data_IF_979584741876
#
_entry.id   IF_979584741876
#
_cell.length_a   1.000
_cell.length_b   1.000
_cell.length_c   1.000
_cell.angle_alpha   90.00
_cell.angle_beta   90.00
_cell.angle_gamma   90.00
#
_symmetry.space_group_name_H-M   'P 1'
#
loop_
_entity.id
_entity.type
_entity.pdbx_description
1 polymer ?
#
# COMPACT_ATOMS: atom_id res chain seq x y z
N UNK A 1 -7.80 -40.40 -10.95
CA UNK A 1 -7.75 -39.23 -9.95
C UNK A 1 -6.38 -38.04 -10.88
N UNK A 2 -6.67 -37.50 -10.41
CA UNK A 2 -6.26 -35.49 -11.05
C UNK A 2 -5.03 -35.78 -11.09
N UNK A 3 -3.81 -35.49 -12.19
CA UNK A 3 -2.47 -35.29 -12.25
C UNK A 3 -1.76 -34.63 -10.98
N UNK A 4 -2.69 -33.88 -10.35
CA UNK A 4 -2.09 -33.20 -9.23
C UNK A 4 -1.95 -33.59 -8.17
N UNK A 5 -2.61 -34.36 -8.19
CA UNK A 5 -3.20 -35.60 -6.30
C UNK A 5 -1.55 -36.48 -6.66
N UNK A 6 -1.35 -37.27 -7.38
CA UNK A 6 -0.21 -37.79 -7.92
C UNK A 6 0.96 -37.19 -7.57
N UNK A 7 1.36 -35.82 -7.89
CA UNK A 7 2.56 -35.06 -7.82
C UNK A 7 2.46 -34.52 -6.09
N UNK A 8 1.56 -34.46 -5.64
CA UNK A 8 1.35 -33.89 -3.93
C UNK A 8 1.90 -35.42 -3.68
N UNK A 9 1.06 -36.66 -3.95
CA UNK A 9 1.77 -37.96 -2.94
C UNK A 9 2.98 -38.09 -3.24
N UNK A 10 3.56 -37.69 -4.13
CA UNK A 10 5.12 -37.81 -4.81
C UNK A 10 6.36 -36.70 -3.54
N UNK A 11 5.25 -35.76 -3.27
CA UNK A 11 6.34 -34.50 -2.92
C UNK A 11 6.31 -34.94 -0.93
N UNK A 12 4.94 -35.72 -0.77
CA UNK A 12 4.96 -36.59 0.55
C UNK A 12 6.06 -37.60 0.51
N UNK A 13 5.95 -38.17 0.06
CA UNK A 13 6.91 -39.58 0.03
C UNK A 13 8.58 -39.38 -0.07
N UNK A 14 8.63 -37.95 -0.57
CA UNK A 14 10.26 -37.69 -0.70
C UNK A 14 10.47 -36.83 0.03
N UNK A 15 9.65 -36.39 0.78
CA UNK A 15 9.91 -35.59 2.45
C UNK A 15 9.93 -36.46 3.12
N UNK A 16 9.23 -37.66 3.50
CA UNK A 16 9.41 -38.95 4.56
C UNK A 16 11.10 -39.58 4.56
N UNK A 17 10.97 -39.48 2.65
CA UNK A 17 12.65 -40.46 2.74
C UNK A 17 13.76 -39.84 3.32
N UNK A 18 13.78 -38.63 3.17
CA UNK A 18 14.56 -37.54 3.54
C UNK A 18 14.96 -37.65 5.08
N UNK A 19 14.01 -37.71 5.85
CA UNK A 19 13.87 -38.02 7.65
C UNK A 19 14.35 -39.58 7.65
N UNK A 20 14.38 -40.28 6.86
CA UNK A 20 15.17 -41.85 7.05
C UNK A 20 14.14 -42.69 6.60
N UNK A 21 13.24 -42.39 5.59
CA UNK A 21 12.13 -43.55 5.72
C UNK A 21 12.90 -44.27 3.87
N UNK A 22 12.14 -45.17 4.11
CA UNK A 22 11.77 -45.50 2.12
C UNK A 22 10.77 -46.45 1.85
N UNK A 23 9.76 -45.82 0.84
CA UNK A 23 8.53 -45.51 0.72
C UNK A 23 8.22 -46.18 -0.62
N UNK A 24 7.79 -47.18 -1.34
CA UNK A 24 7.77 -47.32 -2.55
C UNK A 24 6.45 -46.69 -3.12
N UNK A 25 5.26 -46.70 -2.49
CA UNK A 25 4.22 -46.07 -3.08
C UNK A 25 3.32 -45.23 -2.11
N UNK A 26 2.97 -44.30 -2.42
CA UNK A 26 1.59 -43.17 -1.52
C UNK A 26 0.35 -44.18 -0.42
N UNK A 27 0.48 -44.85 -1.33
CA UNK A 27 -0.77 -45.80 -0.60
C UNK A 27 -0.10 -47.04 0.61
N UNK A 28 0.95 -46.55 0.61
CA UNK A 28 2.00 -47.12 1.72
C UNK A 28 1.86 -46.52 3.48
N UNK A 29 1.66 -45.26 3.04
CA UNK A 29 1.52 -44.08 4.07
C UNK A 29 0.53 -44.03 4.92
N UNK A 30 -0.41 -45.30 5.31
CA UNK A 30 -1.87 -45.80 6.14
C UNK A 30 -1.09 -46.02 7.83
N UNK A 31 -2.47 -45.62 8.43
CA UNK A 31 -2.12 -45.38 10.27
C UNK A 31 -1.00 -46.71 10.69
N UNK A 32 -0.91 -47.99 10.23
CA UNK A 32 0.30 -49.23 10.46
C UNK A 32 1.61 -48.27 10.93
N UNK A 33 1.88 -47.48 9.82
CA UNK A 33 3.54 -46.67 9.15
C UNK A 33 3.67 -46.06 10.48
N UNK A 34 2.82 -45.13 10.93
CA UNK A 34 3.35 -44.15 12.06
C UNK A 34 3.31 -44.84 12.83
N UNK A 35 2.85 -45.74 13.47
CA UNK A 35 3.14 -46.58 14.85
C UNK A 35 4.52 -47.19 14.50
N UNK A 36 5.20 -47.06 13.70
CA UNK A 36 6.73 -47.39 13.62
C UNK A 36 7.62 -46.82 13.68
N UNK A 37 7.06 -45.27 13.93
CA UNK A 37 8.16 -43.64 14.33
C UNK A 37 8.67 -43.73 15.49
N UNK A 38 10.02 -43.33 15.36
CA UNK A 38 10.53 -42.50 17.03
C UNK A 38 9.67 -41.31 16.74
N UNK A 39 9.37 -40.80 18.03
CA UNK A 39 8.67 -39.49 17.84
C UNK A 39 9.53 -38.84 17.36
N UNK A 40 11.00 -38.38 17.57
CA UNK A 40 11.81 -37.45 16.95
C UNK A 40 12.00 -37.62 15.71
N UNK A 41 11.44 -38.53 14.74
CA UNK A 41 11.53 -38.07 13.65
C UNK A 41 10.03 -38.39 12.77
N UNK A 42 9.02 -38.25 13.24
CA UNK A 42 7.40 -37.92 13.55
C UNK A 42 7.63 -36.38 13.26
N UNK A 43 8.13 -36.06 14.55
CA UNK A 43 8.52 -34.44 14.68
C UNK A 43 9.19 -33.78 13.23
N UNK A 44 10.59 -34.89 12.92
CA UNK A 44 10.92 -33.56 11.93
C UNK A 44 10.43 -33.76 10.65
N UNK A 45 9.49 -34.66 10.25
CA UNK A 45 8.62 -35.03 9.22
C UNK A 45 7.00 -34.20 9.21
N UNK A 46 6.75 -33.98 10.28
CA UNK A 46 6.07 -33.05 10.38
C UNK A 46 6.06 -31.53 10.61
N UNK A 47 7.22 -31.40 11.11
CA UNK A 47 7.57 -29.85 10.86
C UNK A 47 7.81 -29.89 9.46
N UNK A 48 8.79 -30.70 8.58
CA UNK A 48 9.38 -30.57 7.50
C UNK A 48 8.34 -30.39 6.00
N UNK A 49 7.09 -31.56 6.52
CA UNK A 49 5.70 -31.26 5.87
C UNK A 49 4.66 -29.82 6.23
N UNK A 50 5.04 -29.23 7.30
CA UNK A 50 3.70 -28.14 7.61
C UNK A 50 4.83 -27.00 6.59
N UNK A 51 6.10 -26.85 6.69
CA UNK A 51 6.64 -25.49 5.72
C UNK A 51 6.13 -26.22 4.31
N UNK A 52 6.39 -27.06 3.87
CA UNK A 52 6.15 -27.54 2.40
C UNK A 52 4.87 -27.36 1.75
N UNK A 53 3.78 -27.64 2.79
CA UNK A 53 2.34 -26.96 2.45
C UNK A 53 1.89 -26.01 3.68
N UNK A 54 2.37 -24.95 4.36
CA UNK A 54 2.56 -23.94 4.64
C UNK A 54 1.36 -23.93 5.79
N UNK A 55 1.27 -25.55 6.84
CA UNK A 55 0.27 -25.55 7.78
C UNK A 55 0.62 -24.99 8.84
N UNK A 56 0.51 -23.86 9.33
CA UNK A 56 0.40 -23.46 10.64
C UNK A 56 0.29 -24.51 12.45
N UNK A 57 1.59 -24.99 12.36
CA UNK A 57 1.06 -26.17 13.50
C UNK A 57 1.47 -25.70 15.08
N UNK A 58 0.24 -25.67 15.56
CA UNK A 58 0.69 -24.53 16.90
C UNK A 58 1.57 -25.65 17.83
N UNK A 59 2.59 -25.02 18.86
CA UNK A 59 3.96 -25.45 19.34
C UNK A 59 3.36 -26.78 20.83
N UNK A 60 1.56 -26.41 21.04
CA UNK A 60 1.51 -27.47 21.91
C UNK A 60 1.16 -28.85 21.07
N UNK A 61 0.81 -28.98 19.94
CA UNK A 61 0.22 -30.01 19.24
C UNK A 61 2.11 -30.86 18.69
N UNK A 62 3.20 -30.04 18.20
CA UNK A 62 4.36 -30.97 18.32
C UNK A 62 4.38 -31.65 19.80
N UNK A 63 4.47 -31.48 20.79
CA UNK A 63 4.79 -32.03 21.89
C UNK A 63 4.19 -32.75 22.40
N UNK A 64 2.04 -32.74 22.33
CA UNK A 64 1.57 -33.88 22.68
C UNK A 64 1.07 -34.67 21.98
N UNK A 65 1.04 -34.54 20.58
CA UNK A 65 0.87 -36.77 19.79
C UNK A 65 0.82 -36.30 18.24
N UNK A 66 1.76 -35.83 17.83
CA UNK A 66 2.27 -35.70 15.85
C UNK A 66 2.51 -36.60 15.29
N UNK A 67 2.18 -38.10 15.89
CA UNK A 67 1.45 -38.90 14.76
C UNK A 67 -0.10 -38.58 15.12
N UNK A 68 -0.62 -38.52 15.23
CA UNK A 68 -2.05 -37.86 15.01
C UNK A 68 -2.26 -37.09 14.20
N UNK A 69 -1.68 -35.71 14.56
CA UNK A 69 -1.27 -34.73 13.42
C UNK A 69 -1.09 -35.37 12.30
N UNK A 70 -0.35 -35.90 11.87
CA UNK A 70 0.16 -36.81 10.76
C UNK A 70 -0.87 -37.29 9.55
N UNK A 71 -1.71 -38.40 11.19
CA UNK A 71 -2.93 -38.87 10.18
C UNK A 71 -3.48 -38.05 10.39
N UNK A 72 -4.31 -37.04 11.12
CA UNK A 72 -5.45 -35.95 10.57
C UNK A 72 -5.52 -35.28 9.39
N UNK A 73 -4.01 -35.02 9.17
CA UNK A 73 -3.74 -34.01 8.04
C UNK A 73 -3.71 -34.25 7.32
N UNK A 74 -3.12 -35.91 6.76
CA UNK A 74 -2.44 -36.73 5.61
C UNK A 74 -3.39 -36.62 3.69
N UNK A 75 -5.26 -36.33 4.60
CA UNK A 75 -5.75 -36.23 3.25
C UNK A 75 -5.60 -34.47 3.06
N UNK A 76 -5.78 -33.20 3.76
CA UNK A 76 -5.63 -32.40 3.49
C UNK A 76 -3.75 -32.68 2.89
N UNK A 77 -3.10 -32.74 2.87
CA UNK A 77 -1.71 -32.66 2.79
C UNK A 77 -2.21 -33.12 1.29
N UNK A 78 -2.08 -34.22 0.84
CA UNK A 78 -2.48 -34.97 -0.42
C UNK A 78 -3.78 -34.44 -1.42
N UNK A 79 -4.77 -33.28 -0.82
CA UNK A 79 -5.35 -32.42 -1.30
C UNK A 79 -4.78 -30.97 -1.57
N UNK A 80 -4.33 -30.30 -0.91
CA UNK A 80 -3.48 -29.26 -0.66
C UNK A 80 -2.32 -28.67 -1.72
N UNK A 81 -2.50 -27.92 -2.77
CA UNK A 81 -1.11 -27.62 -3.29
C UNK A 81 0.06 -27.19 -2.85
N UNK A 82 0.89 -27.88 -2.69
CA UNK A 82 2.66 -27.38 -1.97
C UNK A 82 2.78 -25.83 -1.83
N UNK A 83 2.90 -25.23 -1.16
CA UNK A 83 3.49 -24.02 -0.88
C UNK A 83 4.96 -23.67 -0.35
N UNK A 84 6.02 -23.93 -1.30
CA UNK A 84 6.75 -23.84 -0.40
C UNK A 84 7.64 -22.13 -0.09
N UNK A 85 7.44 -22.45 1.40
CA UNK A 85 7.61 -20.81 2.04
C UNK A 85 9.56 -21.14 2.89
N UNK A 86 9.76 -19.65 3.53
CA UNK A 86 11.02 -19.82 4.31
C UNK A 86 10.22 -20.32 5.57
N UNK A 87 10.82 -21.19 6.04
CA UNK A 87 10.69 -21.77 7.50
C UNK A 87 10.72 -20.29 8.32
N UNK A 88 9.81 -20.00 9.30
CA UNK A 88 9.79 -18.64 10.53
C UNK A 88 10.85 -18.79 11.49
N UNK A 89 11.24 -20.56 11.59
CA UNK A 89 12.41 -20.89 12.58
C UNK A 89 13.04 -22.04 12.66
N UNK A 90 14.18 -22.26 12.26
CA UNK A 90 15.03 -22.79 12.06
C UNK A 90 15.81 -23.73 13.05
N UNK A 91 14.90 -25.00 13.41
CA UNK A 91 14.58 -25.79 14.36
C UNK A 91 15.64 -26.57 14.24
N UNK A 92 16.17 -27.23 12.89
CA UNK A 92 17.12 -28.23 12.92
C UNK A 92 18.25 -28.39 11.53
N UNK A 93 19.61 -27.63 11.85
CA UNK A 93 20.10 -27.28 10.19
C UNK A 93 19.70 -28.45 9.24
N UNK A 94 20.19 -29.67 9.65
CA UNK A 94 19.88 -30.63 8.77
C UNK A 94 18.54 -31.11 7.74
N UNK A 95 17.34 -30.45 8.92
CA UNK A 95 16.15 -30.65 8.50
C UNK A 95 15.77 -28.83 7.44
N UNK A 96 16.08 -28.31 7.56
CA UNK A 96 16.82 -26.97 6.91
C UNK A 96 17.18 -26.97 5.55
N UNK A 97 18.40 -27.74 5.48
CA UNK A 97 18.76 -28.18 4.58
C UNK A 97 18.42 -29.20 3.59
N UNK A 98 17.62 -29.96 4.49
CA UNK A 98 16.56 -30.83 4.02
C UNK A 98 15.21 -30.45 2.67
N UNK A 99 15.01 -29.16 3.37
CA UNK A 99 13.96 -28.30 3.24
C UNK A 99 14.12 -27.43 1.59
N UNK A 100 15.39 -26.85 1.99
CA UNK A 100 15.86 -25.90 0.76
C UNK A 100 16.41 -27.12 -0.54
N UNK A 101 16.85 -28.26 -0.38
CA UNK A 101 17.20 -29.64 -1.81
C UNK A 101 15.93 -29.84 -2.28
N UNK A 102 14.70 -30.16 -1.23
CA UNK A 102 13.67 -30.35 -1.66
C UNK A 102 12.66 -29.29 -2.70
N UNK A 103 12.93 -27.93 -2.18
CA UNK A 103 12.69 -26.45 -2.81
C UNK A 103 13.37 -26.72 -4.42
N UNK A 104 14.59 -26.56 -4.13
CA UNK A 104 15.17 -27.29 -5.55
C UNK A 104 14.81 -28.27 -6.44
N UNK A 105 14.65 -29.22 -6.05
CA UNK A 105 14.07 -30.19 -6.81
C UNK A 105 12.77 -30.16 -7.40
N UNK A 106 11.76 -29.36 -6.44
CA UNK A 106 10.49 -28.94 -6.93
C UNK A 106 10.52 -27.77 -8.18
N UNK A 107 11.45 -26.75 -8.57
CA UNK A 107 11.62 -25.67 -9.12
C UNK A 107 11.46 -24.66 -8.46
N UNK A 108 11.52 -24.72 -7.25
CA UNK A 108 11.48 -23.56 -6.08
C UNK A 108 12.82 -22.67 -5.87
N UNK A 109 13.17 -21.84 -6.63
CA UNK A 109 14.80 -20.97 -7.34
C UNK A 109 14.42 -19.81 -6.37
N UNK A 110 14.08 -19.72 -5.95
CA UNK A 110 13.57 -18.12 -5.28
C UNK A 110 14.03 -18.59 -3.49
N UNK A 111 14.02 -19.86 -3.13
CA UNK A 111 14.35 -20.28 -1.48
C UNK A 111 15.65 -20.03 -1.80
N UNK A 112 16.85 -19.19 -2.34
CA UNK A 112 18.10 -18.89 -2.29
C UNK A 112 18.50 -18.64 -0.46
N UNK A 113 19.12 -19.28 -0.05
CA UNK A 113 19.71 -18.84 1.40
C UNK A 113 20.80 -17.45 0.91
N UNK A 114 20.40 -16.16 1.43
CA UNK A 114 21.18 -15.49 1.68
C UNK A 114 21.95 -15.44 3.03
N UNK A 115 22.81 -16.42 3.04
CA UNK A 115 23.69 -16.33 3.82
C UNK A 115 24.49 -14.62 4.49
N UNK A 116 23.58 -14.32 5.36
CA UNK A 116 25.10 -13.28 6.00
C UNK A 116 23.70 -12.27 6.19
N UNK A 117 22.70 -11.78 6.25
CA UNK A 117 22.14 -10.63 7.07
C UNK A 117 21.05 -11.22 8.17
N UNK A 118 20.98 -11.96 9.43
CA UNK A 118 19.41 -12.06 10.20
C UNK A 118 18.36 -10.90 9.70
N UNK A 119 17.93 -11.04 8.90
CA UNK A 119 16.69 -10.02 8.40
C UNK A 119 15.44 -11.14 8.34
N UNK A 120 14.83 -10.87 8.76
CA UNK A 120 13.40 -12.63 8.12
C UNK A 120 12.97 -11.46 7.15
N UNK A 121 13.29 -12.08 6.11
CA UNK A 121 12.48 -12.12 4.85
C UNK A 121 11.17 -12.84 4.92
N UNK A 122 9.87 -11.98 5.06
CA UNK A 122 8.64 -12.75 4.89
C UNK A 122 8.04 -13.02 3.20
N UNK A 123 7.89 -13.83 2.97
CA UNK A 123 7.69 -14.06 1.20
C UNK A 123 5.90 -13.38 1.17
N UNK A 124 6.20 -12.34 -0.07
CA UNK A 124 4.87 -11.85 -0.62
C UNK A 124 3.56 -12.44 -0.32
N UNK A 125 3.90 -14.00 -0.50
CA UNK A 125 2.52 -14.99 -0.14
C UNK A 125 1.94 -15.22 1.43
N UNK A 126 3.08 -14.85 2.35
CA UNK A 126 3.10 -15.13 3.59
C UNK A 126 2.57 -13.90 4.49
N UNK A 127 2.69 -12.91 3.82
CA UNK A 127 1.29 -11.51 4.04
C UNK A 127 0.15 -11.74 3.37
N UNK A 128 -0.86 -11.31 5.42
CA UNK A 128 -2.56 -11.32 4.62
C UNK A 128 -2.13 -9.46 4.17
N UNK A 129 -2.31 -9.34 2.84
CA UNK A 129 -1.76 -7.68 2.23
C UNK A 129 -3.32 -7.65 2.42
N UNK A 130 -4.46 -8.80 2.19
CA UNK A 130 -5.54 -7.97 2.45
C UNK A 130 -6.06 -7.35 3.17
N UNK A 131 -4.77 -6.79 4.75
CA UNK A 131 -4.96 -5.96 5.39
C UNK A 131 -4.12 -4.94 5.76
N UNK A 132 -3.38 -4.39 4.56
CA UNK A 132 -2.56 -3.36 4.95
C UNK A 132 -4.10 -2.07 3.82
N UNK A 133 -4.35 -1.85 4.74
CA UNK A 133 -5.63 -1.02 4.79
C UNK A 133 -5.51 0.19 4.07
N UNK A 134 -4.34 1.14 3.70
CA UNK A 134 -4.55 2.42 2.94
C UNK A 134 -2.72 2.99 2.35
N UNK A 135 -2.04 2.17 1.50
CA UNK A 135 -1.10 3.14 0.60
C UNK A 135 -1.42 4.23 -0.28
N UNK A 136 -0.41 5.23 0.12
CA UNK A 136 -0.29 6.37 -0.60
C UNK A 136 -0.91 6.45 -2.57
N UNK A 137 -1.90 6.91 -2.68
CA UNK A 137 -2.91 6.91 -3.59
C UNK A 137 -1.92 7.86 -4.71
N UNK A 138 -0.65 8.45 -4.72
CA UNK A 138 -0.10 8.96 -5.62
C UNK A 138 0.60 8.37 -6.33
N UNK A 139 0.90 6.54 -5.59
CA UNK A 139 1.63 6.08 -6.38
C UNK A 139 0.91 4.33 -6.87
N UNK A 140 0.97 3.96 -7.83
CA UNK A 140 0.74 2.41 -8.09
C UNK A 140 1.85 1.67 -7.61
N UNK A 141 1.65 0.82 -7.07
CA UNK A 141 2.70 -0.14 -6.41
C UNK A 141 2.04 -1.66 -7.30
N UNK A 142 3.72 -2.02 -7.59
CA UNK A 142 3.79 -3.71 -8.34
C UNK A 142 3.82 -4.83 -7.97
N UNK A 143 5.38 -4.51 -7.24
CA UNK A 143 6.46 -5.48 -6.54
C UNK A 143 6.46 -5.42 -5.78
N UNK A 144 6.57 -6.29 -4.39
CA UNK A 144 7.39 -6.16 -2.87
C UNK A 144 8.50 -6.36 -3.18
N UNK A 145 9.63 -5.74 -3.35
CA UNK A 145 11.04 -6.28 -3.37
C UNK A 145 11.46 -6.28 -2.31
N UNK A 146 11.41 -5.92 -1.35
CA UNK A 146 12.09 -6.89 0.35
C UNK A 146 10.89 -6.67 1.37
N UNK A 147 10.65 -7.11 2.59
CA UNK A 147 10.04 -6.92 3.84
C UNK A 147 10.96 -7.15 5.13
N UNK A 148 11.20 -6.60 6.03
CA UNK A 148 11.76 -6.69 6.81
C UNK A 148 10.94 -6.56 8.31
N UNK A 149 10.74 -7.45 9.28
CA UNK A 149 10.28 -7.43 10.75
C UNK A 149 11.41 -7.00 11.74
N UNK A 150 11.48 -5.92 12.53
CA UNK A 150 12.32 -5.56 13.31
C UNK A 150 11.78 -5.28 14.97
N UNK A 151 13.13 -5.63 15.69
CA UNK A 151 13.06 -5.61 17.15
C UNK A 151 12.82 -4.38 17.39
N UNK A 152 11.93 -4.23 18.51
CA UNK A 152 12.43 -2.59 18.79
C UNK A 152 13.52 -2.20 19.67
N UNK A 153 14.18 -2.89 20.11
CA UNK A 153 15.42 -2.79 20.88
C UNK A 153 16.98 -3.02 19.81
N UNK A 154 16.81 -2.83 18.81
CA UNK A 154 17.76 -3.01 17.84
C UNK A 154 18.50 -1.73 16.88
N UNK A 155 19.28 -1.35 16.34
CA UNK A 155 19.40 -0.47 15.05
C UNK A 155 18.48 -0.71 14.27
N UNK A 156 18.36 -0.29 13.22
CA UNK A 156 17.15 -0.24 12.19
C UNK A 156 18.19 -0.66 10.89
N UNK A 157 19.20 -1.14 11.13
CA UNK A 157 20.09 -1.35 9.37
C UNK A 157 19.81 -2.39 8.63
N UNK A 158 19.11 -2.19 7.18
CA UNK A 158 18.86 -3.07 6.38
C UNK A 158 19.91 -3.28 5.02
N UNK A 159 19.83 -4.69 4.75
CA UNK A 159 20.47 -4.91 3.80
C UNK A 159 20.00 -6.05 2.44
N UNK A 160 19.66 -5.44 1.25
CA UNK A 160 18.90 -6.32 0.82
C UNK A 160 19.09 -6.00 -1.45
N UNK A 161 19.45 -7.21 -1.78
CA UNK A 161 19.83 -6.49 -3.55
C UNK A 161 18.29 -6.86 -3.87
N UNK A 162 17.73 -5.66 -5.31
CA UNK A 162 17.02 -5.49 -6.13
C UNK A 162 17.57 -6.58 -7.17
N UNK A 163 16.01 -7.12 -7.54
CA UNK A 163 16.21 -8.32 -8.78
C UNK A 163 16.49 -7.27 -9.98
N UNK A 164 17.61 -8.09 -10.60
CA UNK A 164 17.95 -7.34 -12.16
C UNK A 164 16.74 -6.76 -13.11
N UNK A 165 15.70 -7.66 -13.14
CA UNK A 165 14.93 -6.68 -13.69
C UNK A 165 14.03 -5.57 -13.53
N UNK A 166 13.21 -5.54 -11.46
CA UNK A 166 12.99 -4.22 -10.95
C UNK A 166 14.28 -2.88 -11.32
N UNK A 167 16.21 -3.30 -11.50
CA UNK A 167 16.73 -2.43 -11.24
C UNK A 167 16.46 -1.83 -13.12
N UNK A 168 16.44 -2.70 -14.46
CA UNK A 168 16.15 -2.20 -15.28
C UNK A 168 15.17 -1.60 -15.43
N UNK A 169 13.59 -1.80 -14.52
CA UNK A 169 12.85 -0.62 -14.68
C UNK A 169 12.58 0.45 -13.85
N UNK A 170 13.72 0.08 -13.44
CA UNK A 170 14.15 1.70 -12.45
C UNK A 170 14.81 2.37 -13.41
N UNK A 171 15.71 2.20 -13.95
CA UNK A 171 16.29 3.04 -15.09
C UNK A 171 15.69 3.05 -16.06
N UNK A 172 14.75 2.40 -16.93
CA UNK A 172 14.24 3.10 -18.46
C UNK A 172 13.06 3.43 -18.04
N UNK A 173 12.41 3.49 -16.64
CA UNK A 173 10.79 4.12 -16.55
C UNK A 173 11.20 5.30 -15.64
N UNK A 174 10.94 6.52 -15.94
CA UNK A 174 11.66 7.80 -15.59
C UNK A 174 10.58 7.82 -13.64
N UNK A 175 9.35 7.25 -14.05
CA UNK A 175 8.27 7.05 -13.02
C UNK A 175 8.42 6.38 -12.30
N UNK A 176 9.42 5.07 -12.55
CA UNK A 176 8.93 3.94 -11.48
C UNK A 176 9.99 4.61 -10.48
N UNK A 177 9.37 4.08 -9.12
CA UNK A 177 10.46 4.17 -7.51
C UNK A 177 10.66 3.41 -6.55
N UNK A 178 11.21 2.83 -6.45
CA UNK A 178 11.82 2.34 -5.03
C UNK A 178 11.38 2.86 -3.95
N UNK A 179 10.05 2.68 -2.87
CA UNK A 179 9.74 3.03 -2.05
C UNK A 179 9.65 2.74 -1.02
N UNK A 180 10.01 3.00 0.30
CA UNK A 180 9.90 2.51 1.36
C UNK A 180 8.79 2.72 2.58
N UNK A 181 8.01 2.00 3.17
CA UNK A 181 7.01 2.10 3.80
C UNK A 181 6.81 1.30 5.24
N UNK A 182 6.97 1.67 6.55
CA UNK A 182 6.90 1.38 7.98
C UNK A 182 5.67 0.87 8.20
N UNK A 183 5.43 -0.41 8.69
CA UNK A 183 4.01 -0.55 9.41
C UNK A 183 4.08 -0.86 10.69
N UNK A 184 3.22 -1.24 11.34
CA UNK A 184 3.00 -1.83 12.69
C UNK A 184 1.83 -2.41 12.67
N UNK A 185 1.78 -3.74 13.52
CA UNK A 185 1.01 -4.39 14.03
C UNK A 185 -0.06 -3.81 15.12
N UNK A 186 -0.94 -3.42 14.37
CA UNK A 186 -2.41 -2.91 15.47
C UNK A 186 -3.33 -4.33 15.83
N UNK A 187 -3.89 -4.69 16.82
CA UNK A 187 -4.59 -5.21 17.20
C UNK A 187 -6.12 -4.70 17.13
N UNK A 188 -6.93 -4.25 16.59
CA UNK A 188 -8.38 -3.82 16.40
C UNK A 188 -9.07 -4.07 17.22
N UNK A 189 -10.47 -3.42 17.50
CA UNK A 189 -11.48 -3.85 18.91
C UNK A 189 -11.76 -5.27 18.83
N UNK A 190 -11.55 -5.70 17.56
CA UNK A 190 -11.99 -7.83 17.75
C UNK A 190 -10.86 -8.46 18.02
N UNK A 191 -9.61 -7.37 18.48
CA UNK A 191 -8.58 -8.09 18.49
C UNK A 191 -8.15 -9.11 17.62
N UNK A 192 -7.94 -8.97 16.22
CA UNK A 192 -7.52 -9.32 15.25
C UNK A 192 -6.52 -8.61 14.55
N UNK A 193 -5.13 -8.82 14.45
CA UNK A 193 -4.07 -8.64 14.38
C UNK A 193 -4.63 -7.61 12.48
N UNK A 194 -4.24 -6.19 12.97
CA UNK A 194 -4.08 -5.96 11.13
C UNK A 194 -2.69 -4.52 11.15
N UNK A 195 -2.18 -4.64 10.17
CA UNK A 195 -1.11 -3.89 9.58
C UNK A 195 -1.58 -2.39 9.36
N UNK A 196 -1.61 -1.51 10.05
CA UNK A 196 -1.57 -0.14 9.97
C UNK A 196 0.00 0.28 9.41
N UNK A 197 -0.29 1.39 8.50
CA UNK A 197 1.19 2.04 7.84
C UNK A 197 1.26 3.52 9.00
N UNK A 198 2.59 3.42 9.67
CA UNK A 198 3.18 4.49 10.38
C UNK A 198 3.40 5.66 9.15
N UNK A 199 2.63 6.86 9.40
CA UNK A 199 2.59 7.75 8.91
C UNK A 199 4.06 8.43 9.38
N UNK A 200 4.75 8.85 8.32
CA UNK A 200 6.43 9.01 7.85
C UNK A 200 6.92 10.25 9.34
N UNK A 201 5.77 11.07 9.36
CA UNK A 201 5.53 11.90 10.22
C UNK A 201 5.78 11.66 11.74
N UNK A 202 4.97 10.28 11.80
CA UNK A 202 5.34 10.19 13.60
C UNK A 202 6.18 9.28 13.88
N UNK A 203 7.22 8.91 12.93
CA UNK A 203 8.75 8.28 12.95
C UNK A 203 9.25 9.05 13.51
N UNK A 204 9.63 10.27 13.01
CA UNK A 204 10.38 10.79 13.66
C UNK A 204 10.70 12.32 14.13
N UNK A 205 9.18 12.31 15.32
CA UNK A 205 8.60 13.88 15.84
C UNK A 205 9.93 14.04 16.69
N UNK A 206 10.88 13.71 17.11
CA UNK A 206 11.75 13.90 18.25
C UNK A 206 12.56 15.50 17.29
N UNK A 207 12.72 16.75 18.86
CA UNK A 207 12.86 17.78 18.62
C UNK A 207 14.62 17.74 17.86
N UNK A 208 14.60 16.92 17.23
CA UNK A 208 16.34 16.80 16.98
C UNK A 208 16.25 17.23 15.27
N UNK A 209 17.02 17.60 14.83
CA UNK A 209 17.29 18.86 13.78
C UNK A 209 17.80 18.04 12.01
N UNK A 210 17.95 16.35 12.75
CA UNK A 210 18.71 15.81 11.68
C UNK A 210 17.87 14.50 11.27
N UNK A 211 17.55 14.36 9.80
CA UNK A 211 17.21 13.44 9.12
C UNK A 211 18.12 12.43 9.42
N UNK A 212 17.88 10.98 9.61
CA UNK A 212 18.70 10.14 10.22
C UNK A 212 17.97 8.30 8.86
N UNK A 213 17.29 9.12 8.11
CA UNK A 213 17.37 7.52 6.94
C UNK A 213 18.43 7.79 6.12
N UNK A 214 19.10 6.90 5.92
CA UNK A 214 20.75 6.73 4.51
C UNK A 214 20.23 5.43 4.23
N UNK A 215 20.40 5.58 2.74
CA UNK A 215 19.98 4.68 1.92
C UNK A 215 21.55 4.66 1.09
N UNK A 216 22.55 3.42 1.27
CA UNK A 216 23.76 3.23 0.59
C UNK A 216 24.70 4.74 0.77
N UNK A 217 24.51 4.80 1.98
CA UNK A 217 24.77 6.52 2.31
C UNK A 217 24.94 7.46 2.40
N UNK A 218 23.46 8.11 1.35
CA UNK A 218 22.99 8.95 0.92
C UNK A 218 21.93 9.15 2.28
N UNK A 219 21.66 10.80 2.32
CA UNK A 219 20.67 10.97 3.24
C UNK A 219 19.00 10.91 2.51
N UNK A 220 18.40 10.04 2.85
CA UNK A 220 16.48 10.55 2.22
C UNK A 220 15.73 11.53 2.88
N UNK A 221 16.18 12.38 2.19
CA UNK A 221 15.05 14.06 2.48
C UNK A 221 13.70 13.44 2.75
N UNK A 222 13.39 14.18 3.47
CA UNK A 222 11.03 14.21 3.32
C UNK A 222 11.66 15.40 3.53
N UNK A 223 11.01 16.02 2.66
CA UNK A 223 10.19 17.24 3.32
C UNK A 223 9.54 17.98 4.53
N UNK A 224 10.15 19.03 5.36
CA UNK A 224 9.58 18.96 6.68
C UNK A 224 7.90 19.25 6.88
N UNK A 225 7.64 18.54 7.02
CA UNK A 225 6.32 18.46 7.32
C UNK A 225 6.13 19.34 9.00
N UNK A 226 5.34 20.47 8.74
CA UNK A 226 5.32 21.33 9.97
C UNK A 226 4.11 21.03 11.22
N UNK A 227 4.93 20.80 12.52
CA UNK A 227 4.61 19.79 13.86
C UNK A 227 2.70 20.25 13.97
N UNK A 228 2.13 21.73 13.51
CA UNK A 228 1.12 21.58 13.64
C UNK A 228 -0.04 21.60 12.94
N UNK A 229 0.61 20.30 12.07
CA UNK A 229 -0.63 19.88 10.72
C UNK A 229 -0.98 18.09 11.17
N UNK A 230 -0.26 17.42 11.77
CA UNK A 230 -0.16 16.32 12.13
C UNK A 230 -2.07 15.93 13.03
N UNK A 231 -2.89 16.20 12.35
CA UNK A 231 -4.11 16.17 13.20
C UNK A 231 -4.02 13.87 12.87
N UNK A 232 -4.59 12.96 13.51
CA UNK A 232 -4.68 11.86 14.35
C UNK A 232 -5.58 11.13 12.95
N UNK A 233 -6.30 12.35 12.15
CA UNK A 233 -7.21 11.99 10.98
C UNK A 233 -6.24 11.12 9.91
N UNK A 234 -6.67 9.93 9.71
CA UNK A 234 -6.06 9.56 8.31
C UNK A 234 -5.38 10.09 7.22
N UNK A 235 -4.02 10.75 7.39
CA UNK A 235 -3.07 10.58 6.49
C UNK A 235 -2.60 9.60 5.85
N UNK A 236 -2.97 9.65 4.14
CA UNK A 236 -2.06 8.34 3.75
C UNK A 236 -0.97 8.86 3.78
N UNK A 237 0.08 7.28 4.21
CA UNK A 237 1.21 7.53 4.94
C UNK A 237 2.18 7.48 3.43
N UNK A 238 3.19 9.29 3.10
CA UNK A 238 3.88 9.23 2.17
C UNK A 238 4.70 8.04 2.61
N UNK A 239 5.49 7.34 1.90
CA UNK A 239 6.61 6.57 1.41
C UNK A 239 8.15 7.32 1.89
N UNK A 240 9.34 6.53 1.98
CA UNK A 240 10.34 7.01 1.80
C UNK A 240 10.70 6.89 0.03
N UNK A 241 11.09 7.77 -0.67
CA UNK A 241 11.68 7.65 -1.81
C UNK A 241 12.91 7.10 -1.92
N UNK A 242 13.87 6.33 -2.08
CA UNK A 242 15.18 5.48 -2.10
C UNK A 242 15.66 5.12 -3.63
N UNK A 243 14.50 5.77 -4.60
CA UNK A 243 15.22 5.64 -5.80
C UNK A 243 16.55 6.01 -6.50
N UNK A 244 17.22 7.40 -6.49
CA UNK A 244 18.44 7.67 -6.53
C UNK A 244 19.67 6.66 -5.11
N UNK A 245 19.10 6.51 -4.48
CA UNK A 245 19.99 6.02 -3.46
C UNK A 245 20.53 4.24 -3.77
N UNK A 246 19.89 3.88 -4.37
CA UNK A 246 19.31 2.52 -4.80
C UNK A 246 20.11 2.50 -6.32
N UNK A 247 19.91 3.79 -7.32
CA UNK A 247 20.58 3.64 -8.35
C UNK A 247 22.35 3.72 -8.45
N UNK A 248 22.38 4.01 -7.04
CA UNK A 248 24.01 4.10 -7.25
C UNK A 248 24.84 2.94 -6.93
N UNK A 249 24.14 1.98 -6.43
CA UNK A 249 25.29 0.57 -6.30
C UNK A 249 24.74 -0.65 -6.48
N UNK A 250 24.98 -0.79 -7.74
CA UNK A 250 25.08 -2.52 -8.33
C UNK A 250 23.95 -3.10 -8.18
N UNK A 251 22.71 -2.63 -7.61
CA UNK A 251 21.82 -3.64 -7.24
C UNK A 251 21.56 -3.96 -5.80
N UNK A 252 22.53 -3.28 -4.81
CA UNK A 252 22.28 -3.29 -3.34
C UNK A 252 22.25 -2.06 -2.90
N UNK A 253 21.34 -2.45 -1.81
CA UNK A 253 20.53 -1.36 -0.97
C UNK A 253 21.63 -1.46 0.34
N UNK A 254 21.88 -0.25 1.12
CA UNK A 254 22.01 -1.10 2.71
C UNK A 254 20.99 0.37 2.77
N UNK A 255 20.21 0.31 4.14
CA UNK A 255 19.58 1.27 4.58
C UNK A 255 19.56 1.39 6.51
N UNK A 256 20.21 2.33 6.64
CA UNK A 256 20.54 3.04 7.92
C UNK A 256 19.33 3.63 8.56
N UNK A 257 18.61 3.56 9.49
CA UNK A 257 17.40 4.02 10.13
C UNK A 257 17.72 4.31 11.73
N UNK A 258 19.13 5.81 12.22
CA UNK A 258 19.07 6.01 13.06
C UNK A 258 18.31 6.79 13.96
N UNK A 259 18.54 7.27 15.47
CA UNK A 259 17.07 7.88 15.92
C UNK A 259 15.72 7.64 15.84
N UNK A 260 15.13 6.40 15.08
CA UNK A 260 13.63 6.55 15.22
C UNK A 260 13.05 6.50 16.61
N UNK A 261 12.13 7.29 17.06
CA UNK A 261 10.93 7.00 17.49
C UNK A 261 9.91 6.94 17.53
N UNK A 262 9.31 5.47 17.48
CA UNK A 262 8.15 4.77 17.09
C UNK A 262 7.20 5.27 17.80
N UNK A 263 5.97 5.83 17.60
CA UNK A 263 4.82 6.57 18.13
C UNK A 263 4.94 5.69 19.09
N UNK A 264 3.69 5.88 20.50
CA UNK A 264 2.84 4.98 21.44
C UNK A 264 1.84 4.47 21.04
N UNK A 265 1.15 3.26 21.16
CA UNK A 265 -0.14 3.04 21.01
C UNK A 265 -1.02 3.49 21.04
N UNK A 266 -2.12 4.02 20.51
CA UNK A 266 -3.09 4.48 20.80
C UNK A 266 -4.05 4.15 22.25
N UNK A 267 -3.65 2.82 22.45
CA UNK A 267 -3.93 2.14 23.30
C UNK A 267 -3.40 1.72 24.46
N UNK A 268 -1.77 2.89 24.50
CA UNK A 268 -0.44 2.15 25.37
C UNK A 268 -1.22 2.21 26.65
N UNK A 269 -2.20 3.15 26.61
CA UNK A 269 -2.88 3.58 28.21
C UNK A 269 -3.71 2.40 28.70
N UNK A 270 -4.09 1.66 27.88
CA UNK A 270 -5.30 0.64 28.49
C UNK A 270 -4.17 -0.90 28.28
N UNK A 271 -3.80 -1.14 29.54
CA UNK A 271 -2.80 -2.43 30.05
C UNK A 271 -2.35 -3.64 28.67
N UNK A 272 -1.41 -3.83 28.46
CA UNK A 272 0.15 -4.44 27.47
C UNK A 272 -0.15 -4.24 26.32
N UNK A 273 -0.79 -3.17 25.70
CA UNK A 273 -0.69 -3.24 24.37
C UNK A 273 0.72 -2.31 23.64
N UNK A 274 1.94 -2.91 23.86
CA UNK A 274 2.78 -2.21 23.31
C UNK A 274 2.94 -2.90 21.85
N UNK A 275 3.58 -1.97 20.90
CA UNK A 275 3.80 -2.63 19.49
C UNK A 275 4.58 -3.85 19.58
N UNK A 276 4.60 -4.94 18.83
CA UNK A 276 5.13 -5.91 18.72
C UNK A 276 6.39 -5.94 18.11
N UNK A 277 5.84 -5.51 16.70
CA UNK A 277 7.36 -4.85 15.91
C UNK A 277 6.76 -4.09 15.05
N UNK A 278 8.03 -3.43 14.30
CA UNK A 278 7.69 -2.83 12.84
C UNK A 278 8.10 -3.45 12.04
N UNK A 279 7.46 -3.29 10.70
CA UNK A 279 7.58 -3.81 9.64
C UNK A 279 8.12 -2.98 8.70
N UNK A 280 9.05 -3.16 7.65
CA UNK A 280 10.12 -1.73 6.38
C UNK A 280 9.60 -2.83 5.87
N UNK A 281 8.49 -2.37 4.81
CA UNK A 281 8.08 -3.10 3.12
C UNK A 281 9.36 -1.75 2.03
N UNK A 282 9.68 -2.89 1.04
CA UNK A 282 10.43 -1.97 0.14
C UNK A 282 9.61 -2.33 -1.20
N UNK A 283 8.98 -1.34 -1.74
CA UNK A 283 7.91 -1.85 -3.03
C UNK A 283 8.96 -0.95 -4.27
N UNK A 284 8.50 -1.75 -5.32
CA UNK A 284 8.46 -1.09 -6.39
C UNK A 284 7.49 -1.07 -7.15
N UNK A 285 7.15 0.53 -7.36
CA UNK A 285 5.75 1.46 -7.39
C UNK A 285 6.38 2.69 -9.10
N UNK A 286 5.10 2.94 -9.71
CA UNK A 286 5.22 3.91 -10.57
C UNK A 286 4.26 5.17 -10.02
N UNK A 287 5.23 6.07 -10.04
CA UNK A 287 4.71 7.89 -9.27
C UNK A 287 3.72 8.40 -10.59
N UNK A 288 2.35 8.07 -9.65
CA UNK A 288 0.86 8.82 -10.82
C UNK A 288 1.60 10.38 -11.30
N UNK A 289 1.04 11.26 -12.00
CA UNK A 289 0.92 11.92 -12.64
C UNK A 289 -0.23 13.06 -12.69
N UNK A 290 -0.87 13.96 -12.76
CA UNK A 290 -2.11 14.31 -11.84
C UNK A 290 -3.01 14.24 -13.18
N UNK A 291 -2.82 14.01 -14.45
CA UNK A 291 -3.64 13.17 -15.24
C UNK A 291 -3.98 11.80 -15.14
N UNK A 292 -3.05 10.79 -14.76
CA UNK A 292 -3.42 9.61 -14.30
C UNK A 292 -4.37 9.42 -13.22
N UNK A 293 -4.22 10.80 -12.57
CA UNK A 293 -4.93 10.42 -11.01
C UNK A 293 -6.34 10.98 -10.99
N UNK A 294 -6.73 12.27 -12.08
CA UNK A 294 -7.66 12.55 -12.29
C UNK A 294 -8.68 11.44 -13.01
N UNK A 295 -7.74 10.96 -14.14
CA UNK A 295 -8.33 9.37 -15.09
C UNK A 295 -9.06 8.73 -13.72
N UNK A 296 -8.51 8.69 -12.97
CA UNK A 296 -8.92 7.00 -11.41
C UNK A 296 -10.16 8.28 -10.70
N UNK A 297 -10.10 9.53 -10.13
CA UNK A 297 -11.40 10.21 -10.08
C UNK A 297 -12.74 10.15 -10.88
N UNK A 298 -12.39 10.26 -12.28
CA UNK A 298 -13.73 10.13 -13.04
C UNK A 298 -14.18 8.92 -12.79
N UNK A 299 -13.67 8.11 -12.10
CA UNK A 299 -14.34 6.35 -12.23
C UNK A 299 -14.95 6.66 -11.14
N UNK A 300 -15.34 7.31 -10.00
CA UNK A 300 -15.75 7.90 -8.52
C UNK A 300 -17.25 8.88 -9.35
N UNK A 301 -17.86 8.89 -8.60
CA UNK A 301 -19.03 9.82 -8.75
C UNK A 301 -18.23 11.37 -8.54
N UNK A 302 -18.78 12.47 -9.64
CA UNK A 302 -18.38 13.62 -9.79
C UNK A 302 -19.36 14.24 -8.46
N UNK A 303 -18.64 15.46 -8.08
CA UNK A 303 -19.52 15.87 -6.96
C UNK A 303 -19.81 17.32 -7.27
N UNK A 304 -21.24 17.86 -6.94
CA UNK A 304 -21.32 19.20 -7.05
C UNK A 304 -22.37 19.69 -6.02
N UNK A 305 -23.05 20.88 -6.21
CA UNK A 305 -24.22 21.47 -5.54
C UNK A 305 -25.95 20.78 -5.99
N UNK A 306 -26.92 20.82 -5.24
CA UNK A 306 -27.92 20.56 -6.33
C UNK A 306 -28.43 21.46 -7.38
N UNK A 307 -28.36 22.58 -7.19
CA UNK A 307 -28.77 23.51 -8.34
C UNK A 307 -27.92 23.86 -9.78
N UNK A 308 -26.65 23.07 -9.32
CA UNK A 308 -25.61 22.86 -10.79
C UNK A 308 -26.12 21.63 -11.15
N UNK A 309 -25.93 20.87 -10.40
CA UNK A 309 -26.93 19.38 -10.81
C UNK A 309 -28.52 19.34 -11.52
N UNK A 310 -28.99 20.53 -11.39
CA UNK A 310 -29.91 20.37 -12.04
C UNK A 310 -29.80 21.09 -13.36
N UNK A 311 -29.05 22.61 -13.21
CA UNK A 311 -28.71 22.94 -14.37
C UNK A 311 -28.01 21.96 -15.53
N UNK A 312 -27.08 21.20 -15.13
CA UNK A 312 -26.61 20.21 -15.70
C UNK A 312 -27.26 19.28 -16.42
N UNK A 313 -27.68 18.80 -15.57
CA UNK A 313 -29.60 17.68 -16.21
C UNK A 313 -30.07 18.42 -17.22
N UNK A 314 -30.76 19.41 -17.03
CA UNK A 314 -31.55 20.19 -18.16
C UNK A 314 -30.68 20.19 -19.44
N UNK A 315 -29.17 20.73 -19.56
CA UNK A 315 -28.39 20.92 -20.51
C UNK A 315 -28.17 19.73 -21.06
N UNK A 316 -28.75 18.36 -20.18
CA UNK A 316 -28.43 17.21 -20.70
C UNK A 316 -26.77 16.77 -21.14
N UNK A 317 -25.89 17.71 -20.13
CA UNK A 317 -24.43 17.40 -19.46
C UNK A 317 -23.93 16.48 -19.08
N UNK A 318 -22.86 15.77 -19.16
CA UNK A 318 -22.17 15.00 -18.32
C UNK A 318 -22.97 13.65 -18.07
N UNK A 319 -23.78 12.93 -19.24
CA UNK A 319 -24.78 12.15 -19.11
C UNK A 319 -24.39 10.50 -18.58
N UNK A 320 -23.11 10.92 -19.08
CA UNK A 320 -22.46 9.40 -18.69
C UNK A 320 -21.83 9.46 -17.46
N UNK A 321 -21.82 10.00 -16.63
CA UNK A 321 -21.38 10.02 -15.38
C UNK A 321 -22.34 10.10 -14.49
N UNK A 322 -21.77 9.50 -13.32
CA UNK A 322 -22.25 9.71 -11.66
C UNK A 322 -22.39 10.89 -11.02
N UNK A 323 -23.00 11.53 -10.93
CA UNK A 323 -23.16 12.80 -10.45
C UNK A 323 -23.67 12.73 -8.70
N UNK A 324 -23.22 13.53 -7.57
CA UNK A 324 -23.72 12.72 -6.02
C UNK A 324 -23.54 14.84 -5.78
N UNK A 325 -23.88 14.83 -4.56
CA UNK A 325 -24.20 16.13 -4.09
C UNK A 325 -23.21 16.59 -2.67
N UNK A 326 -22.70 17.90 -2.41
CA UNK A 326 -21.79 17.77 -1.02
C UNK A 326 -22.33 17.75 0.05
N UNK A 327 -21.98 16.30 0.78
CA UNK A 327 -22.50 16.43 2.48
C UNK A 327 -22.06 17.86 3.38
N UNK A 328 -23.24 18.70 3.03
CA UNK A 328 -23.83 19.71 3.85
C UNK A 328 -24.60 20.31 3.61
N UNK A 329 -25.98 20.29 4.32
CA UNK A 329 -27.45 20.46 4.41
C UNK A 329 -27.25 22.51 4.81
N UNK A 330 -26.83 23.30 4.50
CA UNK A 330 -27.28 24.11 5.31
C UNK A 330 -27.11 25.70 4.32
N UNK A 331 -26.44 25.78 3.44
CA UNK A 331 -26.55 26.66 2.53
C UNK A 331 -27.12 27.09 0.91
N UNK A 332 -28.47 25.63 0.85
CA UNK A 332 -29.50 25.90 -0.03
C UNK A 332 -30.19 26.89 -0.07
N UNK A 333 -30.68 27.44 1.61
CA UNK A 333 -31.41 28.21 2.24
C UNK A 333 -30.29 30.05 2.12
N UNK A 334 -28.74 30.34 1.94
CA UNK A 334 -28.02 31.11 2.18
C UNK A 334 -27.92 31.48 0.81
N UNK A 335 -28.11 30.96 -0.44
CA UNK A 335 -28.09 31.42 -1.92
C UNK A 335 -29.21 32.01 -2.27
N UNK A 336 -30.57 32.59 -1.80
CA UNK A 336 -31.72 32.97 -1.84
C UNK A 336 -31.23 34.56 -2.42
N UNK A 337 -30.31 35.77 -2.50
CA UNK A 337 -30.12 36.56 -2.74
C UNK A 337 -28.95 37.38 -3.30
N UNK A 338 -28.02 36.65 -3.83
CA UNK A 338 -27.04 37.12 -4.97
C UNK A 338 -26.57 36.52 -5.73
N UNK A 339 -26.33 36.72 -6.85
CA UNK A 339 -25.80 36.43 -8.29
C UNK A 339 -24.27 35.88 -7.95
N UNK A 340 -23.67 34.49 -8.17
CA UNK A 340 -22.81 34.31 -7.42
C UNK A 340 -21.21 34.17 -8.77
N UNK A 341 -20.13 34.06 -8.32
CA UNK A 341 -19.24 34.34 -9.86
C UNK A 341 -17.82 32.96 -9.32
N UNK A 342 -18.20 31.56 -10.34
CA UNK A 342 -17.51 30.90 -10.13
C UNK A 342 -15.76 31.02 -10.88
N UNK A 343 -15.05 31.26 -9.79
CA UNK A 343 -13.98 30.58 -10.69
C UNK A 343 -13.13 29.66 -11.03
N UNK A 344 -12.68 29.69 -12.48
CA UNK A 344 -12.10 29.10 -13.34
C UNK A 344 -10.24 28.99 -12.94
N UNK A 345 -10.09 29.80 -11.87
CA UNK A 345 -8.39 30.34 -11.77
C UNK A 345 -8.10 29.96 -10.58
N UNK A 346 -6.91 29.40 -10.12
CA UNK A 346 -6.37 28.21 -9.19
C UNK A 346 -6.48 29.97 -7.69
N UNK A 347 -6.67 30.07 -7.00
CA UNK A 347 -6.32 30.85 -5.80
C UNK A 347 -5.18 30.84 -4.98
N UNK A 348 -3.96 29.73 -5.29
CA UNK A 348 -2.93 29.61 -4.86
C UNK A 348 -1.66 30.06 -6.40
N UNK A 349 -2.22 29.50 -7.40
CA UNK A 349 -1.18 29.87 -8.38
C UNK A 349 -1.17 30.96 -9.33
N UNK A 350 -2.74 31.74 -9.16
CA UNK A 350 -3.52 32.20 -10.27
C UNK A 350 -3.34 32.05 -11.91
N UNK A 351 -3.18 30.72 -11.91
CA UNK A 351 -3.23 29.91 -13.04
C UNK A 351 -4.73 29.27 -13.14
N UNK A 352 -4.83 29.02 -14.64
CA UNK A 352 -6.02 27.89 -14.89
C UNK A 352 -6.31 27.00 -14.86
N UNK A 353 -7.20 26.94 -13.66
CA UNK A 353 -7.70 25.24 -13.20
C UNK A 353 -7.49 24.25 -14.49
N UNK A 354 -7.00 23.23 -14.61
CA UNK A 354 -6.82 22.14 -15.26
C UNK A 354 -7.56 20.99 -14.87
N UNK A 355 -7.86 20.59 -13.50
CA UNK A 355 -8.14 19.21 -13.19
C UNK A 355 -8.66 19.42 -12.01
N UNK A 356 -9.82 20.00 -12.17
CA UNK A 356 -10.75 20.92 -11.24
C UNK A 356 -11.73 19.80 -9.91
N UNK A 357 -11.08 19.50 -9.18
CA UNK A 357 -11.12 18.38 -7.55
C UNK A 357 -11.73 19.38 -6.47
N UNK A 358 -12.26 18.91 -5.62
CA UNK A 358 -13.08 19.28 -4.32
C UNK A 358 -13.34 18.33 -3.23
N UNK A 359 -13.37 17.84 -1.94
CA UNK A 359 -12.97 17.34 -1.20
C UNK A 359 -15.13 17.36 -0.97
N UNK A 360 -15.74 16.30 -0.75
CA UNK A 360 -17.00 15.68 -0.23
C UNK A 360 -17.34 16.23 1.14
N UNK A 361 -16.48 17.17 1.92
CA UNK A 361 -16.71 17.48 3.10
C UNK A 361 -16.21 19.18 2.83
N UNK A 362 -15.95 19.78 1.56
CA UNK A 362 -15.81 21.27 1.35
C UNK A 362 -17.55 21.67 1.91
N UNK A 363 -16.74 22.85 2.30
CA UNK A 363 -18.21 23.79 2.63
C UNK A 363 -18.13 25.48 1.66
N UNK A 364 -17.52 25.17 0.22
CA UNK A 364 -17.41 26.12 -0.67
C UNK A 364 -18.07 25.76 -1.68
N UNK A 365 -18.63 25.85 -2.82
CA UNK A 365 -18.78 25.54 -4.01
C UNK A 365 -18.18 26.62 -5.22
N UNK A 366 -17.68 28.07 -5.07
CA UNK A 366 -17.95 28.99 -5.66
C UNK A 366 -15.82 29.23 -6.41
N UNK A 367 -15.25 28.51 -5.42
CA UNK A 367 -14.35 28.27 -5.20
C UNK A 367 -13.50 26.79 -5.73
N UNK A 368 -13.17 26.34 -6.38
CA UNK A 368 -12.28 25.32 -6.89
C UNK A 368 -10.56 25.22 -6.81
N UNK A 369 -10.63 24.00 -6.24
CA UNK A 369 -8.81 23.36 -6.12
C UNK A 369 -8.41 22.46 -7.62
N UNK A 370 -6.95 23.17 -7.77
CA UNK A 370 -6.53 22.56 -9.12
C UNK A 370 -5.92 21.24 -8.34
N UNK A 371 -6.14 19.94 -8.96
CA UNK A 371 -5.73 18.60 -8.60
C UNK A 371 -3.80 18.76 -8.48
N UNK A 372 -3.64 18.86 -9.37
CA UNK A 372 -1.83 19.29 -9.35
C UNK A 372 -1.11 20.29 -8.01
N UNK A 373 -1.72 21.16 -7.90
CA UNK A 373 -1.49 22.20 -7.20
C UNK A 373 -1.94 21.22 -5.55
N UNK A 374 -2.98 20.51 -5.67
CA UNK A 374 -3.24 19.72 -4.59
C UNK A 374 -2.34 18.57 -4.64
N UNK A 375 -1.73 17.92 -5.14
CA UNK A 375 -0.86 16.84 -4.77
C UNK A 375 0.34 17.20 -4.64
N UNK A 376 0.81 18.38 -5.24
CA UNK A 376 2.13 19.13 -5.12
C UNK A 376 2.49 19.39 -3.32
N UNK A 377 0.94 20.12 -3.18
CA UNK A 377 1.50 20.40 -1.73
C UNK A 377 0.72 18.58 0.04
N UNK A 378 0.46 18.02 -0.61
CA UNK A 378 0.56 16.71 -0.37
C UNK A 378 1.84 16.11 -0.37
N UNK A 379 2.47 16.21 -1.52
CA UNK A 379 3.95 15.98 -1.54
C UNK A 379 4.90 16.72 -0.73
N UNK A 380 4.91 17.78 -0.52
CA UNK A 380 5.72 18.82 0.29
C UNK A 380 5.40 18.49 1.65
N UNK A 381 4.28 17.61 2.19
CA UNK A 381 4.15 17.48 3.29
C UNK A 381 2.79 17.84 3.89
N UNK A 382 2.03 18.77 3.44
CA UNK A 382 1.00 19.57 4.28
C UNK A 382 -0.10 18.47 4.09
N UNK A 383 -0.80 19.24 4.85
CA UNK A 383 -2.06 17.83 5.23
C UNK A 383 -2.93 17.20 4.21
N UNK A 384 -3.62 16.60 4.03
CA UNK A 384 -4.49 16.53 3.16
C UNK A 384 -5.70 17.07 3.47
N UNK A 385 -6.12 18.21 3.32
CA UNK A 385 -6.92 20.03 3.86
C UNK A 385 -7.23 20.62 2.49
N UNK A 386 -8.39 20.82 2.20
CA UNK A 386 -9.03 21.69 0.86
C UNK A 386 -7.69 22.80 1.65
N UNK A 387 -7.26 23.43 0.58
CA UNK A 387 -6.45 24.48 0.24
C UNK A 387 -7.20 26.06 0.84
N UNK A 388 -8.61 25.84 0.27
CA UNK A 388 -9.81 27.33 0.32
C UNK A 388 -10.39 26.77 1.50
N UNK A 389 -10.99 25.91 2.39
CA UNK A 389 -11.99 25.63 3.52
C UNK A 389 -11.26 25.22 4.58
N UNK A 390 -10.27 24.66 4.81
CA UNK A 390 -8.96 23.73 5.29
C UNK A 390 -10.22 22.57 5.76
N UNK A 391 -11.05 22.45 5.34
CA UNK A 391 -11.82 20.75 5.87
C UNK A 391 -11.22 19.53 5.28
N UNK A 392 -11.00 18.57 6.32
CA UNK A 392 -10.53 17.52 5.56
C UNK A 392 -10.84 17.06 4.19
N UNK A 393 -9.78 16.91 3.62
CA UNK A 393 -9.84 16.07 1.82
C UNK A 393 -8.55 14.98 1.93
N UNK A 394 -9.28 13.63 2.13
CA UNK A 394 -8.69 12.29 1.99
C UNK A 394 -8.68 12.26 0.42
N UNK A 395 -7.82 10.88 0.01
CA UNK A 395 -8.05 10.71 -1.81
C UNK A 395 -9.34 10.15 -2.20
N UNK A 396 -9.96 9.46 -0.72
CA UNK A 396 -11.50 8.97 -0.79
C UNK A 396 -12.79 9.72 -0.67
N UNK A 397 -12.13 11.12 -0.01
CA UNK A 397 -13.51 11.62 -0.34
C UNK A 397 -13.28 13.14 -1.57
N UNK A 398 -12.04 13.11 -2.34
CA UNK A 398 -11.55 13.64 -3.59
C UNK A 398 -12.20 13.25 -4.37
N UNK A 399 -13.58 14.37 -5.22
CA UNK A 399 -14.17 14.10 -6.44
C UNK A 399 -13.37 15.24 -7.12
N UNK A 400 -14.28 15.21 -8.60
CA UNK A 400 -13.87 15.85 -9.72
C UNK A 400 -15.17 16.97 -9.47
N UNK A 401 -15.11 18.31 -9.49
CA UNK A 401 -16.00 19.00 -9.78
C UNK A 401 -16.77 18.98 -10.68
N UNK A 402 -18.40 18.84 -10.71
CA UNK A 402 -18.62 18.16 -12.11
C UNK A 402 -18.74 19.77 -12.96
N UNK A 403 -19.59 20.95 -12.00
CA UNK A 403 -19.92 22.16 -12.77
C UNK A 403 -18.45 23.04 -13.16
N UNK A 404 -17.86 23.05 -12.73
CA UNK A 404 -16.25 23.43 -13.10
C UNK A 404 -15.50 22.39 -14.02
N UNK A 405 -15.69 21.19 -13.90
CA UNK A 405 -15.07 20.42 -15.09
C UNK A 405 -16.14 20.34 -16.46
N UNK A 406 -17.34 20.50 -16.00
CA UNK A 406 -18.24 20.87 -17.54
C UNK A 406 -18.06 22.32 -18.28
N UNK A 407 -17.55 22.66 -17.13
CA UNK A 407 -16.89 24.85 -17.74
C UNK A 407 -15.83 24.80 -18.44
N UNK A 408 -14.68 23.81 -17.80
CA UNK A 408 -13.74 24.04 -18.61
C UNK A 408 -13.71 22.77 -19.67
N UNK A 409 -13.91 21.72 -19.92
CA UNK A 409 -15.00 21.13 -21.44
C UNK A 409 -15.46 21.89 -22.42
N UNK A 410 -16.01 23.07 -22.25
CA UNK A 410 -16.59 24.14 -22.85
C UNK A 410 -15.72 25.18 -22.94
N UNK A 411 -13.97 25.62 -22.60
CA UNK A 411 -13.85 26.02 -22.76
C UNK A 411 -13.75 27.77 -22.13
N UNK A 412 -14.58 27.72 -20.82
CA UNK A 412 -14.52 29.19 -20.15
C UNK A 412 -13.49 29.44 -19.53
N UNK A 413 -13.32 30.06 -19.03
CA UNK A 413 -12.05 30.94 -18.90
C UNK A 413 -12.03 31.83 -17.92
N UNK A 414 -11.09 32.26 -16.94
CA UNK A 414 -11.21 33.52 -15.71
C UNK A 414 -12.47 33.37 -14.61
N UNK A 415 -13.72 33.31 -14.97
CA UNK A 415 -14.45 33.21 -13.83
C UNK A 415 -15.94 33.53 -14.85
N UNK A 416 -17.38 32.39 -14.26
CA UNK A 416 -18.17 32.13 -14.95
C UNK A 416 -18.84 32.69 -13.70
N UNK A 417 -19.86 33.94 -13.81
CA UNK A 417 -21.23 34.03 -13.04
C UNK A 417 -22.46 33.66 -13.45
N UNK A 418 -23.10 33.13 -12.10
CA UNK A 418 -23.97 31.78 -12.30
C UNK A 418 -25.02 32.59 -11.72
N UNK A 419 -26.26 33.09 -12.17
CA UNK A 419 -27.50 33.58 -11.85
C UNK A 419 -28.47 32.53 -10.74
N UNK A 420 -28.91 32.98 -9.36
CA UNK A 420 -29.68 32.23 -8.23
C UNK A 420 -30.15 30.78 -8.38
N UNK A 421 -31.00 31.16 -10.05
CA UNK A 421 -31.83 29.98 -10.28
C UNK A 421 -30.66 28.94 -11.07
N UNK A 422 -29.31 29.36 -11.29
CA UNK A 422 -28.45 27.87 -11.90
C UNK A 422 -28.19 28.03 -13.37
N UNK A 423 -29.29 29.23 -14.04
CA UNK A 423 -28.59 29.72 -14.81
C UNK A 423 -27.06 30.72 -15.07
N UNK A 424 -26.19 30.07 -16.50
CA UNK A 424 -25.18 30.55 -16.69
C UNK A 424 -24.93 31.15 -18.44
N UNK A 425 -24.39 31.50 -18.66
CA UNK A 425 -24.06 31.61 -19.96
C UNK A 425 -22.94 31.36 -20.56
N UNK A 426 -22.53 30.54 -21.09
CA UNK A 426 -21.35 30.59 -21.40
C UNK A 426 -20.87 31.43 -22.63
N UNK A 427 -19.50 31.84 -22.61
CA UNK A 427 -18.93 32.82 -23.45
C UNK A 427 -18.62 32.26 -24.68
N UNK A 428 -18.80 32.24 -25.54
CA UNK A 428 -17.96 31.92 -27.33
C UNK A 428 -16.64 32.65 -27.04
N UNK A 429 -15.84 31.59 -27.07
CA UNK A 429 -14.30 32.18 -26.98
C UNK A 429 -14.33 32.13 -28.24
N UNK A 430 -13.84 33.81 -28.74
CA UNK A 430 -13.91 34.44 -29.93
C UNK A 430 -12.59 33.88 -30.46
N UNK A 431 -12.49 32.56 -31.26
CA UNK A 431 -11.22 32.05 -32.15
C UNK A 431 -10.93 33.67 -33.25
N UNK A 432 -10.24 34.37 -32.01
CA UNK A 432 -9.36 35.61 -32.44
C UNK A 432 -7.97 35.31 -33.22
N UNK A 433 -8.60 34.78 -34.76
CA UNK A 433 -7.49 34.44 -35.98
C UNK A 433 -6.26 35.76 -35.28
N UNK A 434 -5.21 34.96 -35.69
CA UNK A 434 -3.79 35.85 -35.85
C UNK A 434 -3.81 37.13 -36.72
N UNK A 435 -3.78 38.46 -36.20
CA UNK A 435 -3.67 39.92 -37.05
C UNK A 435 -4.06 40.82 -35.93
N UNK A 436 -3.15 41.56 -34.85
CA UNK A 436 -3.16 42.84 -34.24
C UNK A 436 -2.02 43.00 -33.74
N UNK A 437 -0.50 43.93 -34.23
CA UNK A 437 0.04 43.87 -33.56
C UNK A 437 -0.05 44.88 -32.52
N UNK A 438 1.40 45.74 -31.65
CA UNK A 438 1.97 46.94 -30.67
C UNK A 438 0.85 46.62 -29.35
N UNK A 439 1.56 46.51 -28.43
CA UNK A 439 2.94 47.23 -27.85
C UNK A 439 4.10 46.29 -26.34
#
# INVERSE_FOLDING_TARGET
MSKGKEKQAEIVLQVLSQVGFKFSTYKEIDRKIFSKLKIDQLKQAAILISWVFNIEMPEKLLKKNLQEFMEQNLDLLLSQTPVWTKPKKIINAQIFETYVQLGAQFGAEHLQIVKGVQDFYIPRQALPLQAIQQLSPLYQHFQVISLFQQDLEKEYKFQFEIPTDSINYLNEYQQCRLLMYCFYETLGDNHIPSIDVVPTQKIFNNNHHQQLLFANGLPIIQERIQKNDITDTMVFPLPFDITQAAKLKANKVFIDVQNISLPNHPDANKDKSQYKFPYFVFYLAKKLNSQEIFQKLLKKPLLTCQLFKDALTAKKALLDYNIILISNTAEDEELEQVSETISLVSHLSMKPIQFPVRSSQCRHFNKIMDLEEFISRVESGLSFRCSICNEQCSFDQLHIDAFAWYLIQNKQVGSVEVKQDGQFDLKETKQDDEDSGWF
#
